data_IF_905523247203
#
_entry.id   IF_905523247203
#
_cell.length_a   1.000
_cell.length_b   1.000
_cell.length_c   1.000
_cell.angle_alpha   90.00
_cell.angle_beta   90.00
_cell.angle_gamma   90.00
#
_symmetry.space_group_name_H-M   'P 1'
#
loop_
_entity.id
_entity.type
_entity.pdbx_description
1 polymer ?
#
# COMPACT_ATOMS: atom_id res chain seq x y z
N UNK A 1 8.06 3.52 -25.08
CA UNK A 1 8.88 3.81 -26.29
C UNK A 1 9.69 2.07 -26.13
N UNK A 2 10.22 1.06 -27.39
CA UNK A 2 10.82 0.06 -26.91
C UNK A 2 11.93 0.65 -27.61
N UNK A 3 12.42 1.40 -28.11
CA UNK A 3 13.60 2.18 -27.98
C UNK A 3 14.57 1.96 -27.18
N UNK A 4 13.36 2.48 -25.68
CA UNK A 4 14.63 2.67 -24.59
C UNK A 4 15.02 1.32 -24.11
N UNK A 5 16.15 1.58 -23.43
CA UNK A 5 16.56 0.69 -22.46
C UNK A 5 15.94 0.56 -21.49
N UNK A 6 15.72 -0.97 -20.72
CA UNK A 6 14.68 -1.42 -20.05
C UNK A 6 14.89 -0.30 -18.89
N UNK A 7 15.78 0.14 -17.75
CA UNK A 7 16.49 0.76 -17.01
C UNK A 7 15.74 2.46 -17.02
N UNK A 8 15.63 2.96 -18.12
CA UNK A 8 15.40 4.45 -18.46
C UNK A 8 13.95 4.34 -18.49
N UNK A 9 12.93 2.75 -18.64
CA UNK A 9 11.60 3.13 -18.96
C UNK A 9 10.91 2.99 -17.39
N UNK A 10 11.66 1.88 -16.84
CA UNK A 10 11.47 2.26 -14.97
C UNK A 10 12.12 3.26 -14.34
N UNK A 11 12.75 3.66 -14.80
CA UNK A 11 12.79 5.38 -13.91
C UNK A 11 11.63 6.20 -14.56
N UNK A 12 11.43 6.43 -15.54
CA UNK A 12 10.46 6.91 -16.07
C UNK A 12 9.01 6.81 -15.59
N UNK A 13 8.86 5.63 -14.89
CA UNK A 13 7.70 4.89 -14.26
C UNK A 13 7.77 5.65 -12.75
N UNK A 14 9.37 5.30 -12.19
CA UNK A 14 9.48 5.98 -11.30
C UNK A 14 9.33 7.55 -10.63
N UNK A 15 9.31 8.49 -12.04
CA UNK A 15 9.13 9.72 -11.84
C UNK A 15 7.84 10.47 -11.69
N UNK A 16 6.96 9.56 -12.57
CA UNK A 16 5.38 8.97 -12.47
C UNK A 16 4.86 9.29 -11.23
N UNK A 17 5.33 8.18 -10.44
CA UNK A 17 4.99 8.05 -8.89
C UNK A 17 5.04 8.61 -7.81
N UNK A 18 6.05 9.41 -8.32
CA UNK A 18 7.27 10.86 -7.29
C UNK A 18 6.15 11.89 -7.81
N UNK A 19 5.82 12.25 -9.27
CA UNK A 19 5.12 13.08 -9.27
C UNK A 19 3.91 12.68 -8.80
N UNK A 20 2.91 12.08 -9.27
CA UNK A 20 2.03 11.57 -8.02
C UNK A 20 1.68 11.78 -6.84
N UNK A 21 2.70 11.45 -6.22
CA UNK A 21 3.08 11.10 -4.75
C UNK A 21 3.00 13.00 -4.48
N UNK A 22 3.68 14.12 -4.83
CA UNK A 22 3.75 15.93 -4.81
C UNK A 22 2.40 15.98 -5.26
N UNK A 23 1.67 15.59 -6.03
CA UNK A 23 0.52 16.18 -6.41
C UNK A 23 -0.91 16.16 -5.39
N UNK A 24 -0.61 14.77 -4.91
CA UNK A 24 -1.45 14.35 -3.91
C UNK A 24 -1.18 15.06 -2.58
N UNK A 25 -0.08 15.11 -2.07
CA UNK A 25 0.23 16.03 -0.83
C UNK A 25 0.06 17.33 -1.11
N UNK A 26 0.05 17.90 -2.20
CA UNK A 26 -0.14 19.50 -2.20
C UNK A 26 -0.95 19.94 -2.89
N UNK A 27 -1.58 19.15 -3.91
CA UNK A 27 -2.79 19.82 -5.03
C UNK A 27 -4.26 19.49 -4.44
N UNK A 28 -4.08 18.24 -3.75
CA UNK A 28 -5.06 17.42 -3.70
C UNK A 28 -5.30 17.44 -2.03
N UNK A 29 -4.37 18.02 -1.16
CA UNK A 29 -4.47 18.08 0.11
C UNK A 29 -5.35 19.40 0.13
N UNK A 30 -4.60 20.57 -0.63
CA UNK A 30 -5.57 21.78 -0.83
C UNK A 30 -7.04 21.62 -0.49
N UNK A 31 -7.58 20.76 -1.78
CA UNK A 31 -8.97 20.71 -2.21
C UNK A 31 -9.70 20.25 -1.20
N UNK A 32 -8.62 18.89 -0.57
CA UNK A 32 -9.70 18.32 0.91
C UNK A 32 -9.90 19.73 2.12
N UNK A 33 -8.54 20.22 2.33
CA UNK A 33 -8.78 21.52 2.85
C UNK A 33 -10.18 22.42 3.08
N UNK A 34 -10.60 22.79 1.74
CA UNK A 34 -11.44 23.57 1.61
C UNK A 34 -12.41 22.52 1.83
N UNK A 35 -13.00 21.91 1.58
CA UNK A 35 -13.88 21.05 1.66
C UNK A 35 -14.13 20.23 3.32
N UNK A 36 -13.30 20.48 4.25
CA UNK A 36 -12.97 20.41 5.36
C UNK A 36 -13.58 21.72 6.80
N UNK A 37 -12.91 22.88 6.18
CA UNK A 37 -13.24 24.15 6.50
C UNK A 37 -14.73 24.63 6.33
N UNK A 38 -15.25 24.46 7.50
CA UNK A 38 -17.02 24.94 7.61
C UNK A 38 -17.16 26.31 7.31
N UNK A 39 -15.70 27.12 6.88
CA UNK A 39 -16.16 28.59 6.72
C UNK A 39 -16.57 29.13 5.22
N UNK A 40 -16.01 27.74 4.67
CA UNK A 40 -17.09 28.13 2.98
C UNK A 40 -18.40 28.10 2.69
N UNK A 41 -18.29 29.25 1.59
CA UNK A 41 -19.85 28.87 1.03
C UNK A 41 -19.69 27.87 0.55
N UNK A 42 -21.58 27.24 0.61
CA UNK A 42 -21.44 25.83 -0.09
C UNK A 42 -21.18 26.00 -1.18
N UNK A 43 -21.00 26.77 -2.37
CA UNK A 43 -20.74 26.74 -3.80
C UNK A 43 -19.34 26.30 -3.89
N UNK A 44 -18.53 26.51 -3.14
CA UNK A 44 -16.80 26.48 -3.27
C UNK A 44 -16.58 25.14 -3.04
N UNK A 45 -17.34 24.56 -1.77
CA UNK A 45 -17.20 23.44 -1.67
C UNK A 45 -17.36 22.13 -2.85
N UNK A 46 -18.75 22.84 -3.09
CA UNK A 46 -19.05 21.61 -4.78
C UNK A 46 -18.28 21.58 -5.78
N UNK A 47 -17.61 23.04 -5.69
CA UNK A 47 -16.74 23.05 -6.61
C UNK A 47 -15.10 22.34 -6.56
N UNK A 48 -14.71 22.43 -5.28
CA UNK A 48 -14.24 21.19 -4.85
C UNK A 48 -14.24 19.89 -4.87
N UNK A 49 -15.31 19.91 -4.44
CA UNK A 49 -15.93 18.25 -4.67
C UNK A 49 -15.79 17.76 -6.19
N UNK A 50 -16.36 18.36 -6.84
CA UNK A 50 -16.23 18.26 -8.53
C UNK A 50 -14.99 18.25 -8.77
N UNK A 51 -14.10 19.05 -8.56
CA UNK A 51 -12.48 18.71 -8.96
C UNK A 51 -11.55 17.24 -8.40
N UNK A 52 -12.35 17.32 -7.23
CA UNK A 52 -11.76 15.51 -6.38
C UNK A 52 -12.40 14.47 -7.10
N UNK A 53 -13.58 15.02 -7.34
CA UNK A 53 -14.04 14.01 -8.04
C UNK A 53 -13.56 13.55 -9.53
N UNK A 54 -12.95 14.33 -10.64
CA UNK A 54 -12.31 14.23 -11.66
C UNK A 54 -10.82 13.94 -11.46
N UNK A 55 -10.15 14.57 -10.13
CA UNK A 55 -8.94 14.16 -10.15
C UNK A 55 -8.89 12.99 -9.98
N UNK A 56 -9.58 12.19 -9.34
CA UNK A 56 -10.07 10.46 -9.04
C UNK A 56 -9.99 9.64 -10.56
N UNK A 57 -10.61 10.31 -11.31
CA UNK A 57 -11.51 9.59 -12.69
C UNK A 57 -10.18 9.30 -13.30
N UNK A 58 -9.60 11.23 -13.36
CA UNK A 58 -8.19 10.66 -14.49
C UNK A 58 -7.09 10.02 -13.75
N UNK A 59 -6.50 9.81 -12.14
CA UNK A 59 -5.62 9.47 -11.51
C UNK A 59 -5.42 7.78 -11.75
N UNK A 60 -7.30 7.07 -11.46
CA UNK A 60 -7.87 6.07 -11.58
C UNK A 60 -7.20 5.25 -13.30
N UNK A 61 -7.92 6.15 -14.17
CA UNK A 61 -7.33 5.54 -15.29
C UNK A 61 -5.94 5.95 -15.66
N UNK A 62 -5.27 6.41 -15.31
CA UNK A 62 -3.37 6.98 -15.46
C UNK A 62 -2.95 5.43 -14.19
N UNK A 63 -3.52 5.03 -13.25
CA UNK A 63 -2.60 3.67 -12.71
C UNK A 63 -3.65 2.88 -13.09
N UNK A 64 -4.96 2.43 -14.19
CA UNK A 64 -4.40 1.37 -14.69
C UNK A 64 -3.63 0.84 -16.03
N UNK A 65 -3.21 2.06 -16.90
CA UNK A 65 -2.60 2.53 -17.86
C UNK A 65 -0.69 2.01 -17.14
N UNK A 66 -0.60 2.81 -15.90
CA UNK A 66 0.79 2.36 -15.17
C UNK A 66 0.91 0.96 -14.68
N UNK A 67 -0.06 0.37 -14.19
CA UNK A 67 -0.14 -1.14 -14.03
C UNK A 67 0.04 -2.17 -15.38
N UNK A 68 -0.99 -1.55 -15.99
CA UNK A 68 -0.76 -2.39 -17.59
C UNK A 68 0.90 -2.27 -18.41
N UNK A 69 1.65 -1.18 -17.87
CA UNK A 69 3.02 -0.82 -18.31
C UNK A 69 3.61 -1.83 -17.52
N UNK A 70 3.59 -1.77 -16.28
CA UNK A 70 4.31 -2.64 -15.72
C UNK A 70 4.18 -3.49 -15.92
N UNK A 71 3.14 -4.37 -15.83
CA UNK A 71 2.75 -5.87 -15.48
C UNK A 71 3.15 -6.59 -17.10
N UNK A 72 2.61 -5.86 -18.25
CA UNK A 72 2.94 -6.66 -19.37
C UNK A 72 3.97 -5.80 -20.94
N UNK A 73 4.82 -4.70 -19.92
CA UNK A 73 5.86 -4.61 -20.84
C UNK A 73 7.24 -4.72 -20.25
N UNK A 74 7.09 -4.01 -18.66
CA UNK A 74 8.70 -4.15 -17.93
C UNK A 74 8.61 -5.31 -17.55
N UNK A 75 7.96 -5.87 -16.38
CA UNK A 75 8.33 -7.18 -16.11
C UNK A 75 8.38 -8.43 -16.91
N UNK A 76 7.97 -8.85 -18.33
CA UNK A 76 8.10 -9.38 -19.21
C UNK A 76 9.25 -8.74 -19.90
N UNK A 77 9.85 -8.01 -20.21
CA UNK A 77 11.08 -7.26 -20.88
C UNK A 77 12.45 -7.89 -19.63
N UNK A 78 12.00 -7.23 -18.25
CA UNK A 78 13.08 -8.02 -17.24
C UNK A 78 13.36 -9.37 -17.03
N UNK A 79 12.58 -10.33 -17.33
CA UNK A 79 12.14 -11.57 -17.18
C UNK A 79 13.42 -12.26 -18.47
N UNK A 80 12.91 -11.75 -20.09
CA UNK A 80 13.80 -11.70 -20.94
C UNK A 80 15.28 -11.78 -20.80
N UNK A 81 16.01 -10.44 -19.56
CA UNK A 81 17.09 -10.25 -19.61
C UNK A 81 17.29 -10.84 -18.48
N UNK A 82 16.72 -12.37 -17.40
CA UNK A 82 16.95 -12.91 -16.39
C UNK A 82 16.78 -12.09 -14.87
N UNK A 83 16.13 -11.05 -14.55
CA UNK A 83 15.92 -10.66 -13.76
C UNK A 83 14.08 -11.08 -13.54
N UNK A 84 14.08 -12.20 -12.26
CA UNK A 84 12.91 -12.28 -11.85
C UNK A 84 12.32 -12.00 -10.94
N UNK A 85 11.13 -10.77 -10.89
CA UNK A 85 10.40 -10.27 -9.62
C UNK A 85 9.18 -11.03 -9.12
N UNK A 86 9.63 -11.91 -8.28
CA UNK A 86 8.37 -12.50 -7.25
C UNK A 86 7.84 -10.98 -6.42
N UNK A 87 6.30 -10.99 -7.00
CA UNK A 87 5.12 -9.98 -6.03
C UNK A 87 4.16 -10.61 -5.14
N UNK A 88 3.55 -11.40 -5.83
CA UNK A 88 2.00 -11.85 -4.87
C UNK A 88 2.22 -13.39 -5.62
N UNK A 89 3.32 -14.34 -6.44
CA UNK A 89 2.90 -15.47 -6.29
C UNK A 89 3.96 -16.41 -5.44
N UNK A 90 3.89 -17.25 -4.69
CA UNK A 90 4.94 -17.83 -3.98
C UNK A 90 6.13 -18.16 -4.40
N UNK A 91 7.14 -18.15 -3.85
CA UNK A 91 8.43 -18.51 -4.22
C UNK A 91 8.72 -19.94 -4.40
N UNK A 92 9.45 -20.21 -5.44
CA UNK A 92 9.98 -21.88 -5.85
C UNK A 92 10.04 -22.51 -4.35
N UNK A 93 9.71 -23.64 -4.02
CA UNK A 93 9.69 -24.47 -3.31
C UNK A 93 11.31 -24.82 -2.73
N UNK A 94 12.27 -24.15 -3.53
CA UNK A 94 14.18 -24.24 -2.57
C UNK A 94 14.51 -22.64 -2.91
N UNK A 95 13.16 -21.53 -2.47
CA UNK A 95 13.61 -20.42 -1.77
C UNK A 95 12.68 -20.33 -0.47
N UNK A 96 11.79 -21.21 -0.50
CA UNK A 96 11.20 -21.42 0.56
C UNK A 96 11.67 -21.32 2.27
N UNK A 97 12.81 -21.91 2.25
CA UNK A 97 13.30 -21.92 3.09
C UNK A 97 14.32 -20.76 3.92
N UNK A 98 14.77 -20.16 2.79
CA UNK A 98 15.46 -18.75 2.87
C UNK A 98 14.37 -17.50 2.92
N UNK A 99 13.43 -17.43 2.32
CA UNK A 99 12.29 -16.58 2.60
C UNK A 99 11.97 -17.23 3.94
N UNK A 100 11.64 -18.18 4.42
CA UNK A 100 11.34 -18.13 6.19
C UNK A 100 12.45 -18.05 6.78
N UNK A 101 13.43 -17.82 6.67
CA UNK A 101 14.75 -17.82 8.12
C UNK A 101 14.66 -16.59 7.57
N UNK A 102 14.80 -15.45 6.23
CA UNK A 102 14.85 -13.83 6.49
C UNK A 102 13.75 -13.46 7.18
N UNK A 103 12.62 -14.13 6.53
CA UNK A 103 11.59 -13.15 7.39
C UNK A 103 11.50 -13.27 9.36
N UNK A 104 11.69 -14.53 9.74
CA UNK A 104 11.84 -14.68 10.85
C UNK A 104 13.31 -14.10 11.70
N UNK A 105 14.56 -13.90 10.65
CA UNK A 105 15.56 -12.98 11.19
C UNK A 105 15.54 -11.62 11.40
N UNK A 106 15.00 -11.33 10.35
CA UNK A 106 15.60 -10.09 9.87
C UNK A 106 13.86 -9.20 9.45
N UNK A 107 12.79 -10.23 9.47
CA UNK A 107 11.47 -9.11 9.51
C UNK A 107 10.50 -9.18 10.71
N UNK A 108 10.21 -10.08 11.25
CA UNK A 108 9.80 -10.60 12.47
C UNK A 108 10.14 -9.82 13.57
N UNK A 109 11.00 -9.34 14.04
CA UNK A 109 11.90 -8.57 15.25
C UNK A 109 11.14 -7.49 15.06
N UNK A 110 11.06 -7.08 13.46
CA UNK A 110 10.44 -5.58 14.03
C UNK A 110 8.69 -5.30 13.46
N UNK A 111 8.19 -6.63 13.68
CA UNK A 111 6.81 -6.45 13.95
C UNK A 111 6.28 -6.09 14.66
N UNK A 112 5.75 -4.72 15.13
CA UNK A 112 4.61 -4.40 16.18
C UNK A 112 3.68 -4.19 16.31
N UNK A 113 2.54 -5.27 16.29
CA UNK A 113 0.67 -5.16 15.99
C UNK A 113 0.68 -4.15 17.66
N UNK A 114 -0.10 -3.52 17.32
CA UNK A 114 -0.63 -2.91 18.25
C UNK A 114 -2.24 -2.99 17.86
N UNK A 115 -3.25 -2.97 19.30
CA UNK A 115 -4.35 -3.43 19.05
C UNK A 115 -5.26 -2.09 19.23
N UNK A 116 -6.25 -1.88 18.41
CA UNK A 116 -6.80 -0.39 17.42
C UNK A 116 -8.32 -0.43 18.96
N UNK A 117 -7.65 0.57 20.04
CA UNK A 117 -8.80 1.17 20.56
C UNK A 117 -9.20 2.66 19.95
N UNK A 118 -10.62 3.01 20.15
CA UNK A 118 -11.59 3.47 19.48
C UNK A 118 -10.80 5.49 19.14
N UNK A 119 -10.07 5.30 20.37
CA UNK A 119 -9.45 6.94 20.02
C UNK A 119 -7.76 6.99 19.85
N UNK A 120 -7.46 5.93 20.03
CA UNK A 120 -5.84 6.20 19.85
C UNK A 120 -5.24 5.93 18.10
N UNK A 121 -6.11 6.15 17.34
CA UNK A 121 -5.46 5.71 15.61
C UNK A 121 -5.00 6.91 15.44
N UNK A 122 -5.61 8.12 15.42
CA UNK A 122 -4.86 9.20 15.07
C UNK A 122 -3.33 9.62 16.04
N UNK A 123 -2.93 9.11 17.20
CA UNK A 123 -1.71 9.05 17.82
C UNK A 123 -0.86 8.13 16.82
N UNK A 124 -1.08 6.53 16.64
CA UNK A 124 -0.35 5.86 16.02
C UNK A 124 0.27 6.27 14.41
N UNK A 125 -0.99 6.46 13.72
CA UNK A 125 -0.71 6.22 12.22
C UNK A 125 0.21 7.75 12.09
N UNK A 126 1.09 7.71 10.92
CA UNK A 126 2.06 8.85 10.90
C UNK A 126 2.26 8.66 9.10
N UNK A 127 2.32 10.14 8.92
CA UNK A 127 2.50 10.37 7.63
C UNK A 127 3.66 9.81 6.47
N UNK A 128 3.38 9.29 5.42
CA UNK A 128 4.54 8.24 4.61
C UNK A 128 5.55 7.08 5.31
N UNK A 129 3.93 6.37 5.85
CA UNK A 129 4.16 5.45 6.48
C UNK A 129 3.25 4.13 6.04
N UNK A 130 3.51 3.08 5.90
CA UNK A 130 2.55 1.82 4.98
C UNK A 130 2.16 1.18 6.40
N UNK A 131 0.95 0.76 6.41
CA UNK A 131 0.70 0.31 7.70
C UNK A 131 -0.65 -1.25 7.29
N UNK A 132 -0.32 -2.50 7.94
CA UNK A 132 -1.35 -3.59 7.65
C UNK A 132 -2.42 -3.12 8.65
N UNK A 133 -3.64 -3.24 8.19
CA UNK A 133 -4.77 -3.43 9.12
C UNK A 133 -4.81 -4.93 9.36
N UNK A 134 -4.88 -5.61 10.37
CA UNK A 134 -5.86 -6.79 10.36
C UNK A 134 -7.28 -6.93 11.44
N UNK A 135 -8.00 -7.59 10.48
CA UNK A 135 -9.25 -8.05 11.33
C UNK A 135 -9.05 -9.32 12.37
N UNK A 136 -9.00 -9.24 13.67
CA UNK A 136 -8.84 -10.46 14.16
C UNK A 136 -10.81 -11.51 14.46
N UNK A 137 -10.72 -12.10 14.77
CA UNK A 137 -11.83 -12.63 14.93
C UNK A 137 -11.53 -13.43 16.41
N UNK A 138 -12.07 -12.87 17.55
CA UNK A 138 -12.24 -14.13 18.85
C UNK A 138 -12.89 -15.04 18.78
N UNK A 139 -11.94 -16.09 18.68
CA UNK A 139 -12.40 -17.42 19.07
C UNK A 139 -13.29 -17.69 20.35
N UNK A 140 -14.63 -18.22 19.98
CA UNK A 140 -15.40 -18.56 20.86
C UNK A 140 -14.78 -20.03 21.77
N UNK A 141 -14.92 -19.47 22.99
CA UNK A 141 -15.07 -20.68 23.92
C UNK A 141 -16.17 -21.67 23.54
N UNK A 142 -16.28 -23.26 24.05
CA UNK A 142 -17.49 -23.82 23.67
C UNK A 142 -18.53 -23.45 24.63
N UNK A 143 -18.19 -22.58 25.88
CA UNK A 143 -19.74 -21.93 26.44
C UNK A 143 -20.08 -20.58 25.71
N UNK A 144 -19.47 -19.89 25.13
CA UNK A 144 -19.96 -18.43 24.68
C UNK A 144 -20.48 -19.29 23.10
N UNK A 145 -20.52 -19.85 22.68
CA UNK A 145 -21.10 -20.60 21.54
C UNK A 145 -22.42 -20.76 21.61
N UNK A 146 -23.31 -20.87 22.90
CA UNK A 146 -23.99 -20.72 22.89
C UNK A 146 -25.05 -19.65 23.83
N UNK A 147 -24.59 -18.51 23.31
CA UNK A 147 -24.62 -17.54 23.37
C UNK A 147 -24.72 -16.79 22.22
N UNK A 148 -25.78 -16.00 21.36
CA UNK A 148 -26.12 -15.49 20.13
C UNK A 148 -25.52 -14.19 20.04
N UNK A 149 -24.65 -13.64 20.70
CA UNK A 149 -24.05 -12.30 20.34
C UNK A 149 -23.18 -12.35 18.90
N UNK A 150 -23.34 -11.59 18.46
CA UNK A 150 -22.15 -10.84 17.42
C UNK A 150 -20.86 -11.52 17.14
N UNK A 151 -19.97 -11.81 16.69
CA UNK A 151 -19.01 -11.91 16.99
C UNK A 151 -18.03 -10.48 17.03
N UNK A 152 -17.22 -10.66 18.11
CA UNK A 152 -16.85 -9.36 18.27
C UNK A 152 -15.58 -9.55 17.47
N UNK A 153 -15.31 -8.29 16.61
CA UNK A 153 -13.93 -8.42 15.65
C UNK A 153 -12.71 -7.22 16.93
N UNK A 154 -12.17 -7.39 16.18
CA UNK A 154 -11.04 -6.27 16.80
C UNK A 154 -10.01 -6.42 16.12
N UNK A 155 -9.44 -5.06 15.78
CA UNK A 155 -8.04 -4.49 15.19
C UNK A 155 -6.96 -4.11 15.21
N UNK A 156 -6.16 -4.86 14.76
CA UNK A 156 -4.89 -4.89 14.89
C UNK A 156 -4.31 -3.74 13.84
N UNK A 157 -3.38 -2.86 14.04
CA UNK A 157 -2.48 -1.91 13.23
C UNK A 157 -0.77 -2.27 13.54
N UNK A 158 -0.51 -2.51 12.41
CA UNK A 158 0.75 -3.04 12.19
C UNK A 158 1.58 -2.44 11.08
N UNK A 159 2.80 -1.73 11.81
CA UNK A 159 3.21 -0.42 10.77
C UNK A 159 4.37 -1.54 9.93
N UNK A 160 4.54 -1.48 8.73
CA UNK A 160 5.18 -1.94 7.75
C UNK A 160 6.46 -1.62 8.00
N UNK A 161 7.99 -2.27 8.54
CA UNK A 161 9.17 -1.52 8.86
C UNK A 161 10.22 -1.33 7.87
N UNK A 162 10.18 -0.76 6.62
CA UNK A 162 10.68 -0.42 5.41
C UNK A 162 11.71 0.70 6.05
N UNK A 163 12.09 0.90 6.99
CA UNK A 163 13.19 1.72 7.56
C UNK A 163 14.20 0.76 7.53
N UNK A 164 13.85 -0.35 8.37
CA UNK A 164 14.56 -1.71 8.78
C UNK A 164 15.06 -2.81 7.96
N UNK A 165 14.27 -2.81 6.99
CA UNK A 165 13.86 -4.21 6.12
C UNK A 165 14.26 -3.54 4.52
N UNK A 166 15.36 -4.21 3.79
CA UNK A 166 15.39 -3.47 2.30
C UNK A 166 13.42 -4.07 1.90
N UNK A 167 13.29 -3.12 0.90
CA UNK A 167 12.04 -3.33 -0.17
C UNK A 167 12.41 -4.31 -1.24
N UNK A 168 13.32 -4.95 -1.56
CA UNK A 168 14.10 -5.91 -2.56
C UNK A 168 14.79 -6.52 -1.99
N UNK A 169 14.81 -7.89 -1.92
CA UNK A 169 15.40 -8.94 -1.75
C UNK A 169 16.16 -9.92 -2.55
N UNK A 170 16.87 -9.95 -2.56
CA UNK A 170 18.02 -10.82 -3.62
C UNK A 170 17.87 -12.32 -3.10
N UNK A 171 17.42 -13.23 -4.18
CA UNK A 171 16.57 -14.75 -3.65
C UNK A 171 18.53 -16.01 -4.11
N UNK A 172 18.82 -16.45 -3.43
CA UNK A 172 19.61 -17.44 -3.84
C UNK A 172 19.39 -18.01 -4.99
N UNK A 173 20.99 -18.29 -6.28
CA UNK A 173 20.67 -18.81 -7.39
C UNK A 173 20.46 -20.59 -6.92
#
# INVERSE_FOLDING_TARGET
DDTLPIYERIKFLSIYSSNMEEFYEIRVAEHRGVIMKKNYTDESSEEAEATLAAITNEVNWQQKEYHRVFHHVILPELERQGIHLYQDSRPEPFHEEFVRNFFNEEVFPFLAPVVIQKDDIRTFIRDRRLYLVIRMKKKKTEQEEKTAESPAFQYVLMKIPFSKVPRFIELPK
#
